data_IF_985451336623
#
_entry.id   IF_985451336623
#
_cell.length_a   1.000
_cell.length_b   1.000
_cell.length_c   1.000
_cell.angle_alpha   90.00
_cell.angle_beta   90.00
_cell.angle_gamma   90.00
#
_symmetry.space_group_name_H-M   'P 1'
#
loop_
_entity.id
_entity.type
_entity.pdbx_description
1 polymer ?
#
# COMPACT_ATOMS: atom_id res chain seq x y z
N UNK A 1 8.58 -4.16 -13.48
CA UNK A 1 8.91 -2.40 -13.31
C UNK A 1 7.76 -1.81 -13.89
N UNK A 2 8.19 -0.69 -12.82
CA UNK A 2 6.65 0.28 -13.00
C UNK A 2 7.62 1.64 -13.55
N UNK A 3 6.21 1.95 -14.56
CA UNK A 3 6.51 2.83 -15.36
C UNK A 3 5.63 3.95 -15.32
N UNK A 4 6.37 5.49 -14.51
CA UNK A 4 6.17 6.77 -14.44
C UNK A 4 5.92 7.35 -15.93
N UNK A 5 5.00 8.48 -15.66
CA UNK A 5 5.25 9.52 -16.42
C UNK A 5 6.47 10.40 -16.06
N UNK A 6 6.74 11.08 -17.62
CA UNK A 6 8.38 11.99 -17.39
C UNK A 6 8.39 12.84 -15.91
N UNK A 7 9.25 12.70 -15.85
CA UNK A 7 9.05 14.13 -14.53
C UNK A 7 8.47 13.74 -13.04
N UNK A 8 8.09 12.42 -13.03
CA UNK A 8 7.47 12.06 -11.80
C UNK A 8 8.19 12.11 -10.17
N UNK A 9 7.25 13.32 -9.35
CA UNK A 9 7.72 13.43 -8.20
C UNK A 9 7.65 12.25 -7.37
N UNK A 10 7.99 12.06 -6.25
CA UNK A 10 7.99 11.04 -5.37
C UNK A 10 6.15 11.35 -4.55
N UNK A 11 5.60 10.80 -4.69
CA UNK A 11 4.35 10.89 -3.79
C UNK A 11 4.88 10.20 -2.16
N UNK A 12 4.62 10.77 -1.31
CA UNK A 12 5.23 10.46 -0.25
C UNK A 12 3.56 11.27 1.18
N UNK A 13 2.49 10.11 1.23
CA UNK A 13 1.12 10.27 1.87
C UNK A 13 1.50 9.73 3.31
N UNK A 14 1.29 10.36 4.17
CA UNK A 14 1.44 10.53 6.03
C UNK A 14 0.40 9.00 5.69
N UNK A 15 0.50 8.27 7.15
CA UNK A 15 -0.31 6.96 7.52
C UNK A 15 -1.82 7.41 7.77
N UNK A 16 -2.67 6.66 8.10
CA UNK A 16 -4.17 7.30 8.18
C UNK A 16 -4.20 7.17 10.19
N UNK A 17 -5.07 7.70 10.61
CA UNK A 17 -5.54 7.21 12.17
C UNK A 17 -6.06 5.89 12.11
N UNK A 18 -5.48 5.33 12.87
CA UNK A 18 -6.37 4.25 13.01
C UNK A 18 -6.80 3.84 15.02
N UNK A 19 -7.44 2.84 14.91
CA UNK A 19 -8.25 2.64 16.47
C UNK A 19 -6.76 1.42 17.12
N UNK A 20 -6.68 1.50 17.96
CA UNK A 20 -5.78 0.67 18.20
C UNK A 20 -6.16 -0.75 18.02
N UNK A 21 -6.76 -1.54 18.20
CA UNK A 21 -7.43 -2.66 17.01
C UNK A 21 -6.90 -2.80 15.36
N UNK A 22 -6.63 -1.52 15.11
CA UNK A 22 -6.94 -1.76 13.41
C UNK A 22 -5.31 -1.58 13.28
N UNK A 23 -4.27 -0.77 14.30
CA UNK A 23 -2.89 -1.10 14.58
C UNK A 23 -2.76 -2.40 14.74
N UNK A 24 -3.09 -3.11 15.31
CA UNK A 24 -3.01 -4.39 15.89
C UNK A 24 -2.74 -5.30 14.17
N UNK A 25 -4.04 -5.71 13.90
CA UNK A 25 -4.03 -5.68 12.63
C UNK A 25 -3.18 -5.61 11.56
N UNK A 26 -2.93 -4.07 11.42
CA UNK A 26 -1.43 -3.84 10.57
C UNK A 26 -0.69 -4.30 10.93
N UNK A 27 0.20 -4.40 12.13
CA UNK A 27 1.47 -4.99 12.52
C UNK A 27 1.41 -6.49 12.35
N UNK A 28 0.57 -7.39 12.66
CA UNK A 28 0.06 -8.79 12.53
C UNK A 28 0.89 -9.16 10.96
N UNK A 29 -0.35 -8.06 10.20
CA UNK A 29 -0.20 -8.94 8.56
C UNK A 29 1.44 -8.37 8.24
N UNK A 30 1.83 -7.08 9.04
CA UNK A 30 3.26 -6.66 8.31
C UNK A 30 4.35 -7.59 8.52
N UNK A 31 4.05 -8.23 9.95
CA UNK A 31 4.85 -8.96 10.09
C UNK A 31 5.13 -10.40 9.07
N UNK A 32 3.65 -10.91 9.14
CA UNK A 32 3.30 -12.12 8.17
C UNK A 32 4.26 -12.36 7.29
N UNK A 33 3.71 -10.89 6.43
CA UNK A 33 4.37 -10.73 5.09
C UNK A 33 6.08 -10.33 5.43
N UNK A 34 6.61 -9.87 6.17
CA UNK A 34 8.36 -9.62 6.55
C UNK A 34 8.93 -10.99 6.24
N UNK A 35 7.90 -12.03 7.19
CA UNK A 35 8.17 -13.40 7.60
C UNK A 35 8.03 -14.37 6.21
N UNK A 36 7.07 -14.35 5.38
CA UNK A 36 7.21 -15.00 4.32
C UNK A 36 8.30 -13.68 2.82
N UNK A 37 9.07 -13.13 3.35
CA UNK A 37 9.85 -12.70 2.36
C UNK A 37 9.10 -11.53 1.07
N UNK A 38 7.41 -11.27 1.27
CA UNK A 38 6.60 -10.63 0.66
C UNK A 38 7.16 -9.31 0.27
N UNK A 39 7.68 -8.83 1.49
CA UNK A 39 7.85 -7.37 1.77
C UNK A 39 9.38 -7.17 2.58
N UNK A 40 9.95 -5.88 2.40
CA UNK A 40 11.29 -5.39 3.13
C UNK A 40 11.08 -4.31 3.60
N UNK A 41 11.44 -3.83 4.68
CA UNK A 41 11.70 -2.36 5.25
C UNK A 41 12.89 -1.87 4.20
N UNK A 42 12.27 -0.68 4.06
CA UNK A 42 12.80 0.61 2.98
C UNK A 42 12.49 2.12 3.40
N UNK A 43 13.67 2.72 3.22
CA UNK A 43 13.96 4.28 3.14
C UNK A 43 13.14 5.21 2.02
N UNK A 44 12.75 4.40 1.12
CA UNK A 44 11.58 5.04 -0.06
C UNK A 44 11.56 6.52 -0.04
N UNK A 45 11.52 7.39 -0.94
CA UNK A 45 11.01 8.71 -0.81
C UNK A 45 9.56 8.77 -1.06
N UNK A 46 9.27 7.27 -2.07
CA UNK A 46 7.82 7.27 -1.85
C UNK A 46 7.00 6.20 -0.67
N UNK A 47 5.60 6.74 -0.83
CA UNK A 47 4.90 6.06 0.71
C UNK A 47 3.43 6.10 0.21
N UNK A 48 2.61 5.28 0.45
CA UNK A 48 1.51 5.50 0.31
C UNK A 48 0.89 4.64 1.58
N UNK A 49 -0.62 5.05 2.12
CA UNK A 49 -0.96 4.44 3.59
C UNK A 49 -1.62 3.40 3.42
N UNK A 50 -1.63 2.46 4.57
CA UNK A 50 -2.17 1.46 4.73
C UNK A 50 -4.05 1.59 5.00
N UNK A 51 -4.90 0.80 4.76
CA UNK A 51 -5.93 1.28 4.52
C UNK A 51 -6.65 -0.28 5.35
N UNK A 52 -7.59 -0.03 6.34
CA UNK A 52 -8.36 -1.59 6.63
C UNK A 52 -9.52 -1.46 6.19
N UNK A 53 -10.33 -2.82 4.80
CA UNK A 53 -11.33 -2.75 4.02
C UNK A 53 -12.37 -3.79 5.12
N UNK A 54 -13.32 -3.43 5.30
CA UNK A 54 -14.29 -5.01 5.97
C UNK A 54 -14.72 -5.62 4.88
N UNK A 55 -14.26 -6.95 4.74
CA UNK A 55 -14.76 -7.77 4.84
C UNK A 55 -16.52 -8.61 4.87
N UNK A 56 -17.38 -9.15 4.02
CA UNK A 56 -18.24 -9.74 3.82
C UNK A 56 -18.09 -10.67 5.11
N UNK A 57 -17.21 -11.29 5.50
CA UNK A 57 -17.56 -12.45 6.41
C UNK A 57 -16.89 -11.71 7.62
N UNK A 58 -16.76 -10.04 7.56
CA UNK A 58 -16.10 -10.19 9.21
C UNK A 58 -14.71 -9.23 9.76
N UNK A 59 -14.12 -10.06 8.63
CA UNK A 59 -12.72 -10.08 8.61
C UNK A 59 -12.19 -8.04 8.31
N UNK A 60 -11.32 -7.57 8.91
CA UNK A 60 -10.49 -6.81 7.76
C UNK A 60 -9.32 -7.06 6.66
N UNK A 61 -9.66 -6.08 5.65
CA UNK A 61 -8.67 -6.53 4.64
C UNK A 61 -7.50 -5.97 4.47
N UNK A 62 -6.13 -5.89 4.88
CA UNK A 62 -5.00 -5.08 4.67
C UNK A 62 -4.84 -4.64 3.39
N UNK A 63 -5.31 -3.43 2.73
CA UNK A 63 -5.11 -3.08 1.68
C UNK A 63 -4.04 -1.41 1.79
N UNK A 64 -3.26 -1.49 0.46
CA UNK A 64 -2.26 0.05 0.49
C UNK A 64 -2.75 1.29 -0.58
N UNK A 65 -3.11 2.09 0.16
CA UNK A 65 -3.88 3.17 -0.99
C UNK A 65 -3.43 3.91 -2.09
N UNK A 66 -2.68 2.93 -3.06
CA UNK A 66 -1.72 2.98 -4.36
C UNK A 66 -2.92 4.87 -5.26
N UNK A 67 -3.87 4.95 -4.65
CA UNK A 67 -4.42 6.06 -5.87
C UNK A 67 -3.69 7.38 -6.11
N UNK A 68 -3.07 7.95 -5.54
CA UNK A 68 -1.87 9.07 -5.63
C UNK A 68 -0.34 8.56 -6.87
N UNK A 69 0.46 7.17 -6.26
CA UNK A 69 0.60 6.41 -7.57
C UNK A 69 0.30 6.23 -8.59
N UNK A 70 -0.82 5.50 -8.87
CA UNK A 70 -1.46 5.70 -9.90
C UNK A 70 -2.02 6.88 -10.88
N UNK A 71 -2.05 7.48 -10.15
CA UNK A 71 -2.00 8.87 -11.53
C UNK A 71 -1.11 9.40 -11.62
N UNK A 72 0.25 9.06 -11.32
CA UNK A 72 2.04 8.96 -12.18
C UNK A 72 2.22 7.97 -12.29
N UNK A 73 1.90 7.25 -12.78
CA UNK A 73 1.84 5.23 -13.64
C UNK A 73 1.38 5.26 -15.19
N UNK A 74 2.28 5.16 -15.53
CA UNK A 74 1.84 4.89 -17.09
C UNK A 74 0.67 2.93 -16.88
N UNK A 75 -0.26 3.73 -17.55
CA UNK A 75 -1.52 2.59 -17.61
C UNK A 75 -0.76 1.54 -18.90
N UNK A 76 -0.41 0.01 -18.07
CA UNK A 76 -0.09 -0.55 -19.27
C UNK A 76 -1.72 -1.38 -19.53
N UNK A 77 -2.01 -1.01 -20.86
CA UNK A 77 -3.29 -1.43 -21.38
C UNK A 77 -2.70 -2.51 -22.29
N UNK A 78 -2.46 -4.10 -21.74
CA UNK A 78 -2.20 -5.17 -22.69
C UNK A 78 -3.36 -5.87 -23.17
N UNK A 79 -3.80 -6.15 -24.50
CA UNK A 79 -4.85 -6.71 -24.68
C UNK A 79 -5.28 -8.13 -24.17
N UNK A 80 -6.49 -8.10 -23.98
CA UNK A 80 -7.09 -9.32 -23.74
C UNK A 80 -7.46 -9.98 -25.13
#
# INVERSE_FOLDING_TARGET
>A
QINLVPDAQPVNSPPFRYAPTGKQIIEQNLNEMLDQGIISPSTSPWASPVILVPKKDGSLRFCIDYRKLNTVTIRDAYPL
#
